data_IF_217153461183
#
_entry.id   IF_217153461183
#
_cell.length_a   1.000
_cell.length_b   1.000
_cell.length_c   1.000
_cell.angle_alpha   90.00
_cell.angle_beta   90.00
_cell.angle_gamma   90.00
#
_symmetry.space_group_name_H-M   'P 1'
#
loop_
_entity.id
_entity.type
_entity.pdbx_description
1 polymer ?
#
# COMPACT_ATOMS: atom_id res chain seq x y z
N UNK A 1 -10.12 -4.54 -9.48
CA UNK A 1 -9.41 -4.11 -10.93
C UNK A 1 -10.79 -4.15 -11.47
N UNK A 2 -11.05 -3.84 -12.91
CA UNK A 2 -12.20 -3.81 -13.35
C UNK A 2 -11.78 -5.27 -14.74
N UNK A 3 -13.25 -5.62 -14.97
CA UNK A 3 -12.66 -7.14 -15.23
C UNK A 3 -11.49 -7.21 -17.03
N UNK A 4 -12.18 -5.96 -17.74
CA UNK A 4 -11.37 -5.59 -18.83
C UNK A 4 -10.27 -5.62 -18.52
N UNK A 5 -9.89 -4.98 -17.25
CA UNK A 5 -8.10 -4.61 -16.48
C UNK A 5 -7.43 -5.64 -16.18
N UNK A 6 -8.09 -6.82 -15.71
CA UNK A 6 -7.42 -7.90 -15.27
C UNK A 6 -7.20 -8.75 -16.04
N UNK A 7 -6.32 -8.37 -17.51
CA UNK A 7 -5.68 -9.15 -18.37
C UNK A 7 -4.42 -8.22 -18.93
N UNK A 8 -4.39 -6.97 -18.31
CA UNK A 8 -3.70 -6.39 -18.86
C UNK A 8 -2.25 -7.12 -18.28
N UNK A 9 -1.20 -7.19 -19.34
CA UNK A 9 0.40 -7.56 -19.13
C UNK A 9 0.55 -6.75 -17.58
N UNK A 10 0.57 -5.39 -17.54
CA UNK A 10 1.05 -4.77 -16.43
C UNK A 10 0.46 -5.25 -15.27
N UNK A 11 -0.74 -5.60 -15.03
CA UNK A 11 -1.53 -6.39 -13.80
C UNK A 11 -1.15 -7.71 -13.46
N UNK A 12 -0.85 -8.15 -14.31
CA UNK A 12 -0.34 -9.67 -14.49
C UNK A 12 1.21 -9.47 -14.03
N UNK A 13 1.95 -9.28 -14.49
CA UNK A 13 3.28 -9.02 -13.60
C UNK A 13 3.63 -8.70 -12.53
N UNK A 14 2.69 -7.61 -12.28
CA UNK A 14 2.64 -6.58 -10.39
C UNK A 14 2.34 -7.48 -10.06
N UNK A 15 1.94 -8.78 -10.07
CA UNK A 15 1.42 -9.53 -9.39
C UNK A 15 2.04 -10.79 -9.36
N UNK A 16 3.27 -11.24 -10.15
CA UNK A 16 4.10 -12.08 -9.96
C UNK A 16 5.36 -11.52 -9.22
N UNK A 17 5.52 -10.11 -8.85
CA UNK A 17 6.86 -9.36 -8.02
C UNK A 17 6.98 -9.94 -6.69
N UNK A 18 7.72 -10.85 -6.21
CA UNK A 18 8.25 -11.42 -5.59
C UNK A 18 8.21 -10.41 -3.96
N UNK A 19 8.62 -9.34 -4.68
CA UNK A 19 9.56 -8.39 -3.93
C UNK A 19 8.09 -7.22 -3.49
N UNK A 20 6.98 -7.68 -3.81
CA UNK A 20 5.48 -6.70 -3.50
C UNK A 20 5.32 -7.62 -1.85
N UNK A 21 5.59 -6.90 -1.13
CA UNK A 21 4.89 -8.02 -0.13
C UNK A 21 3.84 -6.61 0.27
N UNK A 22 2.51 -7.39 0.72
CA UNK A 22 1.22 -6.43 1.23
C UNK A 22 1.32 -6.37 2.36
N UNK A 23 0.93 -5.29 3.19
CA UNK A 23 1.12 -4.74 3.99
C UNK A 23 -0.34 -4.85 5.17
N UNK A 24 0.01 -5.59 6.49
CA UNK A 24 -1.06 -6.17 7.26
C UNK A 24 -2.55 -5.22 7.34
N UNK A 25 -2.10 -3.85 6.76
CA UNK A 25 -3.06 -3.53 6.85
C UNK A 25 -4.33 -2.99 5.37
N UNK A 26 -3.71 -4.11 4.76
CA UNK A 26 -4.37 -4.02 3.50
C UNK A 26 -4.73 -6.14 3.35
N UNK A 27 -6.27 -6.40 3.10
CA UNK A 27 -6.15 -7.85 2.51
C UNK A 27 -6.01 -7.94 1.00
N UNK A 28 -5.40 -8.70 0.08
CA UNK A 28 -5.34 -8.68 -1.08
C UNK A 28 -5.48 -10.17 -1.38
N UNK A 29 -6.69 -10.10 -2.10
CA UNK A 29 -7.11 -11.19 -3.06
C UNK A 29 -6.33 -11.30 -4.49
N UNK A 30 -5.08 -11.86 -4.77
CA UNK A 30 -4.54 -11.72 -6.21
C UNK A 30 -5.13 -12.71 -7.37
N UNK A 31 -5.84 -13.54 -6.76
CA UNK A 31 -6.76 -14.86 -7.52
C UNK A 31 -7.79 -13.50 -8.18
N UNK A 32 -8.41 -13.03 -7.02
CA UNK A 32 -9.97 -12.26 -7.66
C UNK A 32 -9.47 -10.44 -8.31
N UNK A 33 -8.09 -10.37 -8.47
CA UNK A 33 -7.81 -8.85 -8.54
C UNK A 33 -8.65 -7.91 -7.28
N UNK A 34 -8.55 -8.04 -6.22
CA UNK A 34 -9.64 -6.97 -5.01
C UNK A 34 -8.45 -6.91 -3.92
N UNK A 35 -8.37 -6.10 -3.48
CA UNK A 35 -8.14 -5.58 -2.08
C UNK A 35 -9.39 -4.65 -0.72
N UNK A 36 -8.53 -5.11 -0.09
CA UNK A 36 -9.57 -4.29 1.03
C UNK A 36 -9.09 -3.78 2.08
N UNK A 37 -8.94 -2.39 2.51
CA UNK A 37 -8.41 -1.56 3.21
C UNK A 37 -8.98 -2.24 4.91
N UNK A 38 -7.95 -3.27 5.70
CA UNK A 38 -8.33 -3.67 6.60
C UNK A 38 -8.45 -2.97 7.85
N UNK A 39 -7.50 -1.85 8.23
CA UNK A 39 -7.54 -0.87 8.79
C UNK A 39 -6.56 0.42 8.23
N UNK A 40 -6.95 1.87 9.55
CA UNK A 40 -5.92 2.84 8.97
C UNK A 40 -4.52 2.66 9.94
N UNK A 41 -3.88 2.55 9.29
CA UNK A 41 -2.15 1.83 9.37
C UNK A 41 -1.71 3.22 10.63
N UNK A 42 -0.95 2.94 11.78
CA UNK A 42 -0.18 3.65 12.45
C UNK A 42 1.39 3.77 11.90
N UNK A 43 1.72 4.46 12.86
CA UNK A 43 2.99 5.20 12.07
C UNK A 43 4.04 4.24 12.03
N UNK A 44 4.27 3.41 12.83
CA UNK A 44 5.32 2.12 12.86
C UNK A 44 4.36 1.33 11.69
N UNK A 45 3.55 0.94 11.40
CA UNK A 45 3.31 0.32 10.04
C UNK A 45 3.33 0.77 9.23
N UNK A 46 3.84 1.38 8.69
CA UNK A 46 4.33 2.43 7.43
C UNK A 46 5.81 2.17 7.57
N UNK A 47 6.60 1.12 6.18
CA UNK A 47 7.47 1.44 6.26
C UNK A 47 8.21 3.00 5.82
N UNK A 48 8.62 3.73 6.38
CA UNK A 48 9.27 5.11 6.11
C UNK A 48 10.58 4.68 5.81
N UNK A 49 11.26 5.06 4.48
CA UNK A 49 12.65 5.02 4.18
C UNK A 49 13.72 5.76 5.22
N UNK A 50 13.13 6.38 6.38
CA UNK A 50 13.99 6.85 7.27
C UNK A 50 13.03 7.10 8.75
N UNK A 51 13.65 7.04 9.65
CA UNK A 51 12.83 7.78 11.12
C UNK A 51 12.13 8.87 10.97
N UNK A 52 10.45 8.64 11.00
CA UNK A 52 9.76 9.85 10.93
C UNK A 52 9.88 10.43 12.23
N UNK A 53 9.56 11.61 12.40
CA UNK A 53 9.43 12.41 13.10
C UNK A 53 8.34 13.65 13.19
N UNK A 54 7.29 13.01 13.39
CA UNK A 54 5.43 14.15 12.81
C UNK A 54 5.27 15.36 13.49
N UNK A 55 6.49 15.36 14.63
CA UNK A 55 6.35 16.96 14.84
C UNK A 55 6.61 18.00 14.58
N UNK A 56 7.82 17.92 13.52
CA UNK A 56 8.77 18.54 12.64
C UNK A 56 7.34 18.88 11.31
N UNK A 57 6.66 18.27 10.98
CA UNK A 57 6.02 18.64 10.00
C UNK A 57 4.96 19.49 10.43
N UNK A 58 4.09 19.35 11.85
CA UNK A 58 2.90 19.91 12.14
C UNK A 58 3.95 21.30 12.93
N UNK A 59 5.02 21.88 13.38
CA UNK A 59 5.82 22.80 13.82
C UNK A 59 5.79 23.65 12.45
N UNK A 60 6.33 22.80 10.88
CA UNK A 60 6.62 23.61 9.64
C UNK A 60 5.04 24.22 9.23
N UNK A 61 3.92 23.32 9.49
CA UNK A 61 2.69 24.33 9.07
C UNK A 61 1.99 24.55 10.02
N UNK A 62 2.31 25.05 11.20
CA UNK A 62 1.61 25.88 12.03
C UNK A 62 1.15 27.49 12.26
N UNK A 63 2.31 27.98 10.73
CA UNK A 63 2.37 29.00 10.86
C UNK A 63 1.40 29.37 10.26
#
# INVERSE_FOLDING_TARGET
VREKSKQLVIVLESVALAERDVPDYIEADHNKMTATFARVPGLSDVPFAVQMEPNLVVEFYSR
#
